data_IF_354203086125
#
_entry.id   IF_354203086125
#
_cell.length_a   1.000
_cell.length_b   1.000
_cell.length_c   1.000
_cell.angle_alpha   90.00
_cell.angle_beta   90.00
_cell.angle_gamma   90.00
#
_symmetry.space_group_name_H-M   'P 1'
#
loop_
_entity.id
_entity.type
_entity.pdbx_description
1 polymer ?
#
# COMPACT_ATOMS: atom_id res chain seq x y z
N UNK A 1 22.70 -23.09 22.07
CA UNK A 1 22.15 -22.21 21.17
C UNK A 1 22.69 -21.02 20.50
N UNK A 2 22.45 -20.80 19.25
CA UNK A 2 22.75 -19.71 18.82
C UNK A 2 21.91 -18.10 19.11
N UNK A 3 22.75 -16.93 19.75
CA UNK A 3 22.03 -15.96 19.86
C UNK A 3 21.44 -15.23 18.81
N UNK A 4 19.97 -15.54 19.21
CA UNK A 4 19.12 -14.65 17.65
C UNK A 4 19.39 -13.18 18.21
N UNK A 5 19.63 -12.29 16.56
CA UNK A 5 20.13 -11.13 16.99
C UNK A 5 18.59 -10.35 17.62
N UNK A 6 19.24 -10.05 18.89
CA UNK A 6 17.83 -8.57 19.00
C UNK A 6 17.00 -7.58 18.08
N UNK A 7 17.75 -7.50 17.26
CA UNK A 7 17.66 -6.67 16.49
C UNK A 7 16.55 -6.21 15.46
N UNK A 8 15.81 -7.19 15.61
CA UNK A 8 14.41 -7.00 14.58
C UNK A 8 13.06 -7.45 15.70
N UNK A 9 12.99 -6.96 16.76
CA UNK A 9 11.79 -6.94 17.89
C UNK A 9 11.92 -5.86 17.73
N UNK A 10 10.44 -5.09 17.68
CA UNK A 10 9.61 -3.96 17.75
C UNK A 10 9.72 -3.71 19.27
N UNK A 11 9.74 -2.90 19.61
CA UNK A 11 9.23 -2.40 21.35
C UNK A 11 7.93 -2.86 21.00
N UNK A 12 7.31 -3.43 22.36
CA UNK A 12 6.00 -3.80 22.39
C UNK A 12 5.10 -2.61 22.58
N UNK A 13 5.49 -1.51 23.18
CA UNK A 13 5.30 0.25 22.56
C UNK A 13 4.59 0.26 21.23
N UNK A 14 5.72 0.24 20.41
CA UNK A 14 5.57 0.04 18.96
C UNK A 14 4.28 -0.63 18.44
N UNK A 15 4.21 -2.11 19.25
CA UNK A 15 3.40 -2.94 18.30
C UNK A 15 2.19 -2.38 19.33
N UNK A 16 1.42 -1.83 20.08
CA UNK A 16 0.38 -1.51 20.69
C UNK A 16 -0.13 -0.16 19.72
N UNK A 17 0.78 1.13 19.58
CA UNK A 17 0.79 1.98 18.84
C UNK A 17 0.22 1.74 17.16
N UNK A 18 1.21 0.91 16.39
CA UNK A 18 0.69 0.89 15.34
C UNK A 18 -1.21 -0.47 15.51
N UNK A 19 -1.14 -0.96 16.69
CA UNK A 19 -2.42 -1.80 16.44
C UNK A 19 -3.60 -0.63 16.67
N UNK A 20 -3.18 0.20 17.71
CA UNK A 20 -4.16 1.61 17.95
C UNK A 20 -4.57 2.59 16.85
N UNK A 21 -3.62 2.61 16.06
CA UNK A 21 -3.69 3.45 14.93
C UNK A 21 -4.52 2.49 13.56
N UNK A 22 -4.42 1.21 12.86
CA UNK A 22 -5.35 0.45 12.85
C UNK A 22 -6.68 0.46 13.29
N UNK A 23 -6.57 0.23 13.96
CA UNK A 23 -7.77 0.35 14.72
C UNK A 23 -8.97 1.39 14.27
N UNK A 24 -7.78 2.18 14.70
CA UNK A 24 -8.79 4.17 14.55
C UNK A 24 -9.20 3.93 13.43
N UNK A 25 -7.79 3.82 12.41
CA UNK A 25 -8.14 4.29 10.59
C UNK A 25 -9.17 3.51 10.64
N UNK A 26 -9.46 2.01 10.35
CA UNK A 26 -10.37 1.50 10.00
C UNK A 26 -11.67 2.02 10.67
N UNK A 27 -11.41 2.24 11.84
CA UNK A 27 -12.99 2.74 12.42
C UNK A 27 -13.05 4.50 11.84
N UNK A 28 -12.04 4.84 11.44
CA UNK A 28 -12.84 6.09 10.75
C UNK A 28 -12.89 5.76 9.37
N UNK A 29 -12.41 4.97 8.44
CA UNK A 29 -12.45 4.85 7.32
C UNK A 29 -14.12 4.22 7.30
N UNK A 30 -14.89 3.06 8.34
CA UNK A 30 -15.88 2.68 7.89
C UNK A 30 -17.21 3.58 8.46
N UNK A 31 -16.52 4.90 9.25
CA UNK A 31 -17.65 5.65 9.37
C UNK A 31 -17.65 6.37 8.40
N UNK A 32 -17.03 6.80 7.58
CA UNK A 32 -16.93 7.88 6.22
C UNK A 32 -17.55 6.82 5.21
N UNK A 33 -17.39 5.79 5.18
CA UNK A 33 -18.09 4.59 4.20
C UNK A 33 -19.90 4.58 4.49
N UNK A 34 -19.96 4.39 5.61
CA UNK A 34 -21.42 4.45 6.17
C UNK A 34 -21.85 5.80 6.11
N UNK A 35 -21.06 6.88 6.47
CA UNK A 35 -21.97 8.55 5.84
C UNK A 35 -22.10 8.49 4.13
N UNK A 36 -20.87 7.87 3.52
CA UNK A 36 -21.36 8.49 1.94
C UNK A 36 -22.20 7.48 1.40
N UNK A 37 -22.56 6.18 1.97
CA UNK A 37 -23.49 5.18 1.63
C UNK A 37 -25.08 5.58 2.05
N UNK A 38 -25.20 6.47 2.99
CA UNK A 38 -26.42 7.21 3.58
C UNK A 38 -27.24 8.29 3.16
N UNK A 39 -26.01 9.30 3.27
CA UNK A 39 -25.76 10.47 2.40
C UNK A 39 -25.36 10.47 1.25
N UNK A 40 -25.85 9.60 0.48
CA UNK A 40 -24.69 9.89 -1.55
C UNK A 40 -25.47 10.77 -2.24
N UNK A 41 -27.02 11.28 -1.49
CA UNK A 41 -27.73 12.44 -2.39
C UNK A 41 -27.15 13.69 -2.49
N UNK A 42 -26.57 13.27 -1.06
CA UNK A 42 -26.12 15.13 -0.64
C UNK A 42 -25.32 15.58 -1.92
N UNK A 43 -25.40 17.08 -1.43
CA UNK A 43 -24.65 17.76 -2.76
C UNK A 43 -22.77 17.68 -2.57
N UNK A 44 -22.42 17.10 -1.33
CA UNK A 44 -20.78 17.14 -1.45
C UNK A 44 -20.22 15.89 -1.90
N UNK A 45 -21.21 15.03 -1.89
CA UNK A 45 -21.50 13.53 -2.42
C UNK A 45 -21.78 13.07 -4.00
N UNK A 46 -22.94 13.96 -4.06
CA UNK A 46 -23.60 13.40 -5.86
C UNK A 46 -22.34 13.20 -6.70
N UNK A 47 -22.85 12.70 -7.53
CA UNK A 47 -21.66 12.48 -8.62
C UNK A 47 -20.36 11.87 -8.46
N UNK A 48 -20.24 11.34 -7.10
CA UNK A 48 -18.96 10.26 -7.05
C UNK A 48 -18.88 8.86 -6.91
N UNK A 49 -20.13 8.35 -7.55
CA UNK A 49 -20.06 6.55 -7.48
C UNK A 49 -20.28 6.47 -5.94
N UNK A 50 -20.48 7.60 -5.25
CA UNK A 50 -19.83 7.07 -3.49
C UNK A 50 -20.30 6.02 -2.88
N UNK A 51 -21.47 5.28 -3.42
CA UNK A 51 -22.00 4.38 -2.64
C UNK A 51 -21.09 2.56 -3.27
N UNK A 52 -20.86 2.58 -4.29
CA UNK A 52 -19.69 1.95 -5.07
C UNK A 52 -18.17 2.07 -4.44
N UNK A 53 -18.14 3.04 -3.89
CA UNK A 53 -16.50 3.24 -3.60
C UNK A 53 -16.55 3.30 -1.60
N UNK A 54 -17.81 3.20 -1.51
CA UNK A 54 -18.12 2.76 -0.31
C UNK A 54 -18.03 1.85 0.36
N UNK A 55 -18.57 0.31 -0.71
CA UNK A 55 -18.30 -0.97 -0.71
C UNK A 55 -16.79 -0.90 -0.88
N UNK A 56 -16.46 -0.36 -1.87
CA UNK A 56 -14.74 -0.73 -2.11
C UNK A 56 -13.84 -0.19 -1.28
N UNK A 57 -13.81 0.68 -0.25
CA UNK A 57 -13.51 1.06 1.17
C UNK A 57 -13.48 -0.28 1.92
N UNK A 58 -14.70 -0.68 2.45
CA UNK A 58 -14.69 -1.77 2.86
C UNK A 58 -14.27 -3.23 2.91
N UNK A 59 -14.63 -3.53 1.50
CA UNK A 59 -13.73 -4.22 0.82
C UNK A 59 -12.02 -4.43 0.89
N UNK A 60 -11.47 -3.08 0.79
CA UNK A 60 -10.25 -2.97 0.55
C UNK A 60 -9.90 -3.32 2.14
N UNK A 61 -10.24 -2.64 3.02
CA UNK A 61 -9.63 -2.89 4.65
C UNK A 61 -9.42 -4.48 5.13
N UNK A 62 -10.26 -5.19 3.78
CA UNK A 62 -10.28 -7.05 4.65
C UNK A 62 -9.13 -7.27 3.64
N UNK A 63 -8.50 -6.88 2.69
CA UNK A 63 -7.42 -7.35 1.50
C UNK A 63 -6.22 -8.11 3.09
N UNK A 64 -5.45 -7.03 3.31
CA UNK A 64 -4.64 -7.20 4.45
C UNK A 64 -4.78 -8.54 5.31
N UNK A 65 -6.36 -8.56 6.18
CA UNK A 65 -6.14 -9.43 6.96
C UNK A 65 -6.79 -11.25 6.44
N UNK A 66 -7.87 -10.96 5.05
CA UNK A 66 -7.86 -12.12 4.46
C UNK A 66 -6.67 -12.64 3.75
N UNK A 67 -5.85 -11.64 3.02
CA UNK A 67 -4.52 -12.39 2.81
C UNK A 67 -3.88 -12.83 3.84
N UNK A 68 -3.74 -12.37 4.74
CA UNK A 68 -2.83 -12.67 5.66
C UNK A 68 -3.33 -14.46 6.68
N UNK A 69 -4.40 -14.21 6.79
CA UNK A 69 -5.36 -15.63 7.24
C UNK A 69 -5.40 -16.87 5.90
N UNK A 70 -5.26 -16.43 4.38
CA UNK A 70 -5.44 -17.49 3.54
C UNK A 70 -3.64 -18.11 3.10
N UNK A 71 -3.21 -17.25 3.15
CA UNK A 71 -1.38 -17.37 3.16
C UNK A 71 -0.85 -18.62 4.21
N UNK A 72 -0.22 -19.99 3.38
CA UNK A 72 0.48 -20.97 4.33
C UNK A 72 1.49 -20.07 5.10
N UNK A 73 2.00 -21.05 6.02
CA UNK A 73 3.02 -20.48 7.06
C UNK A 73 3.20 -19.30 7.81
N UNK A 74 1.77 -19.18 7.81
CA UNK A 74 1.57 -17.44 8.75
C UNK A 74 2.66 -16.80 9.88
N UNK A 75 3.44 -15.92 9.75
CA UNK A 75 4.21 -15.31 10.47
C UNK A 75 3.65 -14.43 10.92
N UNK A 76 3.75 -13.69 12.46
CA UNK A 76 3.47 -12.32 12.54
C UNK A 76 2.66 -11.55 11.82
N UNK A 77 1.34 -11.38 12.16
CA UNK A 77 0.33 -10.13 11.69
C UNK A 77 0.92 -8.92 10.77
N UNK A 78 1.21 -8.92 9.74
CA UNK A 78 2.07 -7.71 9.07
C UNK A 78 1.44 -6.32 9.52
N UNK A 79 1.37 -5.69 10.21
CA UNK A 79 0.38 -4.54 10.95
C UNK A 79 0.69 -3.42 10.18
N UNK A 80 2.36 -3.26 9.82
CA UNK A 80 2.53 -1.84 8.86
C UNK A 80 2.18 -1.96 7.61
N UNK A 81 2.10 -3.05 6.91
CA UNK A 81 1.46 -3.52 5.42
C UNK A 81 -0.18 -3.01 5.67
N UNK A 82 -0.72 -3.63 6.61
CA UNK A 82 -2.06 -2.71 7.11
C UNK A 82 -2.51 -1.74 7.29
N UNK A 83 -1.56 -0.98 8.10
CA UNK A 83 -1.91 0.44 8.16
C UNK A 83 -1.80 1.06 6.97
N UNK A 84 -0.46 0.33 6.36
CA UNK A 84 -0.11 1.30 4.65
C UNK A 84 -1.21 1.14 3.98
N UNK A 85 -1.87 -0.13 3.80
CA UNK A 85 -3.05 -0.27 2.70
C UNK A 85 -4.54 0.43 3.44
N UNK A 86 -4.38 0.83 4.92
CA UNK A 86 -5.77 1.56 5.22
C UNK A 86 -5.82 3.19 4.96
N UNK A 87 -4.66 2.98 5.52
CA UNK A 87 -4.79 4.92 5.43
C UNK A 87 -4.82 5.48 3.46
N UNK A 88 -4.59 5.00 2.15
CA UNK A 88 -4.98 5.49 1.44
C UNK A 88 -6.40 5.58 1.46
N UNK A 89 -6.68 4.45 2.21
CA UNK A 89 -8.88 4.04 1.07
C UNK A 89 -9.05 4.91 3.06
N UNK A 90 -8.52 6.07 4.50
CA UNK A 90 -9.01 6.55 4.64
C UNK A 90 -8.72 7.69 4.62
N UNK A 91 -8.03 8.29 3.62
CA UNK A 91 -7.48 9.60 3.00
C UNK A 91 -9.03 9.96 2.12
N UNK A 92 -9.24 8.81 1.01
CA UNK A 92 -9.90 9.24 0.09
C UNK A 92 -11.10 8.99 0.54
N UNK A 93 -11.30 7.92 1.69
CA UNK A 93 -12.87 7.74 2.25
C UNK A 93 -13.07 9.09 2.92
N UNK A 94 -12.25 10.08 3.51
CA UNK A 94 -12.18 11.49 4.41
C UNK A 94 -12.22 12.27 3.47
N UNK A 95 -12.14 12.37 2.26
CA UNK A 95 -11.95 13.72 1.39
C UNK A 95 -12.80 13.79 0.82
N UNK A 96 -13.35 12.28 0.53
CA UNK A 96 -15.11 12.05 0.06
C UNK A 96 -15.82 12.82 0.65
N UNK A 97 -16.15 12.37 2.25
CA UNK A 97 -17.03 12.32 3.34
C UNK A 97 -16.72 14.06 3.83
N UNK A 98 -15.83 14.99 3.53
CA UNK A 98 -15.62 16.08 4.07
C UNK A 98 -15.76 17.03 3.13
N UNK A 99 -16.16 16.45 1.87
CA UNK A 99 -16.31 17.32 0.70
C UNK A 99 -14.98 17.87 -0.04
N UNK A 100 -13.50 17.47 0.59
CA UNK A 100 -12.57 18.18 0.69
C UNK A 100 -12.46 18.27 -0.90
N UNK A 101 -12.53 17.14 -2.13
CA UNK A 101 -12.24 17.27 -3.55
C UNK A 101 -12.73 18.64 -4.17
N UNK A 102 -14.15 19.51 -3.38
CA UNK A 102 -14.49 20.26 -4.42
C UNK A 102 -13.07 21.63 -3.97
N UNK A 103 -11.93 21.36 -3.23
CA UNK A 103 -11.29 22.29 -3.04
C UNK A 103 -10.49 21.79 -4.78
N UNK A 104 -9.67 23.25 -5.23
CA UNK A 104 -8.53 22.89 -6.33
C UNK A 104 -7.42 21.58 -5.79
N UNK A 105 -6.89 21.04 -6.24
CA UNK A 105 -6.13 20.24 -6.02
C UNK A 105 -5.90 19.33 -4.64
N UNK A 106 -6.78 19.08 -4.15
CA UNK A 106 -6.84 18.20 -2.95
C UNK A 106 -6.67 16.64 -3.42
N UNK A 107 -7.83 16.60 -4.46
CA UNK A 107 -7.66 15.02 -5.05
C UNK A 107 -5.92 14.64 -5.98
N UNK A 108 -5.30 15.49 -6.58
CA UNK A 108 -4.13 15.47 -7.23
C UNK A 108 -3.18 15.28 -5.48
N UNK A 109 -3.23 15.78 -4.35
CA UNK A 109 -2.41 15.47 -3.21
C UNK A 109 -2.68 14.13 -2.92
N UNK A 110 -4.15 13.66 -3.34
CA UNK A 110 -4.60 12.08 -2.84
C UNK A 110 -4.12 11.42 -3.53
N UNK A 111 -3.16 11.60 -4.78
CA UNK A 111 -2.85 10.31 -5.42
C UNK A 111 -1.95 10.17 -5.36
N UNK A 112 -1.17 11.41 -5.41
CA UNK A 112 0.73 11.69 -4.51
C UNK A 112 0.99 10.68 -3.26
N UNK A 113 0.35 11.02 -2.48
CA UNK A 113 0.31 10.39 -0.79
C UNK A 113 -0.10 9.26 -1.29
N UNK A 114 -1.31 8.81 -1.68
CA UNK A 114 -1.45 7.29 -1.90
C UNK A 114 -0.77 6.28 -2.46
N UNK A 115 -0.45 6.74 -3.76
CA UNK A 115 1.10 6.35 -4.64
C UNK A 115 2.55 6.08 -3.74
N UNK A 116 2.71 7.18 -3.02
CA UNK A 116 3.67 7.47 -2.56
C UNK A 116 3.85 6.36 -1.11
N UNK A 117 2.56 6.41 -0.50
CA UNK A 117 2.64 5.04 0.59
C UNK A 117 2.78 3.77 0.42
N UNK A 118 1.96 3.58 -0.99
CA UNK A 118 2.17 2.02 -1.47
C UNK A 118 3.31 1.84 -1.64
N UNK A 119 4.50 2.73 -2.79
CA UNK A 119 5.40 2.32 -3.55
C UNK A 119 6.07 2.43 -2.38
N UNK A 120 6.54 3.36 -0.84
CA UNK A 120 7.66 3.07 0.03
C UNK A 120 7.50 1.93 0.78
N UNK A 121 5.75 1.19 1.23
CA UNK A 121 5.62 -0.03 1.59
C UNK A 121 5.91 -1.33 1.46
N UNK A 122 5.68 -1.11 -0.39
CA UNK A 122 5.72 -2.23 -1.21
C UNK A 122 7.19 -2.41 -1.09
N UNK A 123 7.84 -1.28 -1.72
CA UNK A 123 9.45 -1.36 -1.34
C UNK A 123 9.87 -1.79 0.02
N UNK A 124 9.89 -1.33 1.06
CA UNK A 124 10.23 -1.50 2.04
C UNK A 124 10.06 -3.12 2.47
N UNK A 125 8.93 -4.02 1.55
CA UNK A 125 8.75 -5.12 1.89
C UNK A 125 9.67 -6.23 1.09
N UNK A 126 10.04 -5.54 -0.05
CA UNK A 126 10.93 -6.12 -1.09
C UNK A 126 12.35 -5.75 -0.43
N UNK A 127 12.98 -5.29 0.23
CA UNK A 127 13.94 -4.83 0.24
C UNK A 127 14.87 -6.50 1.27
N UNK A 128 14.38 -6.64 2.08
CA UNK A 128 14.82 -8.23 2.48
C UNK A 128 14.89 -9.30 1.65
N UNK A 129 14.19 -9.55 0.67
CA UNK A 129 14.11 -10.37 -0.78
C UNK A 129 14.70 -10.07 -2.28
N UNK A 130 15.66 -9.09 -1.96
CA UNK A 130 16.36 -8.35 -3.22
C UNK A 130 17.61 -8.57 -2.61
N UNK A 131 18.68 -8.04 -3.29
CA UNK A 131 20.05 -8.08 -3.45
C UNK A 131 20.62 -6.46 -3.09
N UNK A 132 20.17 -5.66 -4.05
CA UNK A 132 19.91 -4.11 -4.31
C UNK A 132 18.86 -3.65 -3.96
N UNK A 133 18.67 -2.44 -3.20
CA UNK A 133 17.98 -1.24 -2.91
C UNK A 133 17.31 -0.47 -4.10
N UNK A 134 17.20 -0.60 -4.93
CA UNK A 134 16.93 -0.31 -6.59
C UNK A 134 16.52 -1.17 -6.58
N UNK A 135 16.74 -2.45 -6.79
CA UNK A 135 15.36 -3.29 -7.14
C UNK A 135 14.05 -3.40 -5.94
N UNK A 136 14.40 -3.28 -4.59
CA UNK A 136 13.05 -2.85 -4.03
C UNK A 136 12.18 -1.98 -4.35
N UNK A 137 13.42 -0.45 -4.97
CA UNK A 137 12.64 0.67 -4.96
C UNK A 137 11.66 0.11 -6.52
N UNK A 138 12.09 -0.08 -7.12
CA UNK A 138 11.46 -0.15 -8.38
C UNK A 138 10.59 -1.23 -8.25
N UNK A 139 10.43 -2.43 -7.43
CA UNK A 139 9.56 -3.39 -7.53
C UNK A 139 8.20 -2.34 -6.45
N UNK A 140 9.10 -1.68 -5.60
CA UNK A 140 7.57 -0.86 -4.92
C UNK A 140 6.97 0.52 -5.58
N UNK A 141 7.88 1.12 -6.37
CA UNK A 141 7.63 1.72 -7.76
C UNK A 141 6.17 0.99 -8.81
N UNK A 142 6.71 -0.17 -9.40
CA UNK A 142 5.61 -0.77 -10.07
C UNK A 142 4.12 -1.33 -9.52
N UNK A 143 4.87 -1.51 -8.09
CA UNK A 143 3.30 -2.15 -7.41
C UNK A 143 1.88 -0.24 -7.79
N UNK A 144 3.01 0.69 -6.67
CA UNK A 144 2.33 1.74 -6.47
C UNK A 144 1.33 2.16 -8.33
N UNK A 145 2.42 2.23 -9.36
CA UNK A 145 1.85 2.23 -10.90
C UNK A 145 0.17 1.27 -11.35
N UNK A 146 0.83 -0.08 -11.46
CA UNK A 146 0.28 -0.83 -11.20
C UNK A 146 -1.27 -0.48 -10.65
N UNK A 147 -1.52 -0.45 -9.07
CA UNK A 147 -2.46 -0.34 -8.57
C UNK A 147 -3.19 1.45 -8.86
N UNK A 148 -2.48 2.08 -9.33
CA UNK A 148 -3.35 3.58 -9.51
C UNK A 148 -3.68 2.85 -10.86
N UNK A 149 -3.06 2.45 -11.59
CA UNK A 149 -3.51 2.44 -13.44
C UNK A 149 -4.65 1.42 -13.25
N UNK A 150 -4.41 0.01 -12.23
CA UNK A 150 -5.80 0.19 -12.27
C UNK A 150 -7.26 0.22 -11.98
N UNK A 151 -6.62 0.94 -10.63
CA UNK A 151 -7.69 2.07 -9.91
C UNK A 151 -8.26 2.80 -11.09
N UNK A 152 -8.17 4.11 -11.86
CA UNK A 152 -8.43 4.26 -13.14
C UNK A 152 -9.29 3.56 -13.67
N UNK A 153 -8.85 2.89 -14.33
CA UNK A 153 -9.57 1.33 -15.05
C UNK A 153 -10.45 1.24 -14.39
N UNK A 154 -10.63 0.54 -13.28
CA UNK A 154 -11.74 0.12 -12.44
C UNK A 154 -12.85 1.25 -12.63
N UNK A 155 -12.60 2.49 -12.46
CA UNK A 155 -13.33 3.82 -12.35
C UNK A 155 -14.22 4.35 -13.99
N UNK A 156 -12.99 4.43 -14.94
CA UNK A 156 -13.71 4.18 -15.59
C UNK A 156 -14.69 2.75 -16.56
N UNK A 157 -14.16 1.62 -15.93
CA UNK A 157 -15.27 0.86 -16.45
C UNK A 157 -16.35 1.26 -15.29
N UNK A 158 -16.37 1.66 -14.12
CA UNK A 158 -17.98 1.50 -13.60
C UNK A 158 -18.58 2.76 -14.08
N UNK A 159 -18.24 3.69 -15.01
CA UNK A 159 -18.66 4.46 -15.42
C UNK A 159 -19.10 4.24 -16.74
N UNK A 160 -18.45 3.35 -17.51
CA UNK A 160 -18.91 2.67 -18.44
C UNK A 160 -20.34 1.39 -17.85
N UNK A 161 -20.29 0.99 -17.45
CA UNK A 161 -21.37 0.11 -16.88
C UNK A 161 -22.65 0.72 -16.28
N UNK A 162 -22.39 2.31 -16.15
CA UNK A 162 -23.60 3.02 -15.85
C UNK A 162 -23.86 3.89 -14.46
N UNK A 163 -22.68 3.74 -14.02
CA UNK A 163 -22.53 4.15 -12.53
C UNK A 163 -22.10 5.57 -12.33
N UNK A 164 -23.64 6.29 -12.20
CA UNK A 164 -23.87 7.56 -12.44
C UNK A 164 -23.40 8.87 -11.56
N UNK A 165 -22.70 9.49 -11.81
CA UNK A 165 -22.28 10.69 -11.86
C UNK A 165 -20.37 10.57 -11.20
N UNK A 166 -20.06 9.71 -12.24
CA UNK A 166 -18.24 10.00 -12.92
C UNK A 166 -18.09 10.66 -14.15
N UNK A 167 -18.33 11.72 -13.74
CA UNK A 167 -17.91 12.58 -15.06
C UNK A 167 -16.05 12.78 -15.37
N UNK A 168 -15.67 11.34 -15.27
CA UNK A 168 -14.15 10.88 -15.53
C UNK A 168 -13.82 11.66 -17.43
N UNK A 169 -13.05 12.49 -17.47
CA UNK A 169 -12.98 13.07 -18.57
C UNK A 169 -11.34 12.31 -18.46
N UNK A 170 -11.14 12.40 -19.92
CA UNK A 170 -9.07 11.90 -20.28
C UNK A 170 -8.07 12.44 -19.74
N UNK A 171 -8.85 13.99 -19.56
CA UNK A 171 -7.62 14.79 -19.15
C UNK A 171 -7.57 14.89 -17.65
N UNK A 172 -8.41 14.05 -17.13
CA UNK A 172 -8.35 14.07 -15.25
C UNK A 172 -7.74 12.70 -15.72
N UNK A 173 -8.41 11.97 -16.11
CA UNK A 173 -7.58 10.63 -15.64
C UNK A 173 -6.04 10.18 -16.11
N UNK A 174 -5.89 11.08 -16.77
CA UNK A 174 -4.37 11.28 -17.84
C UNK A 174 -3.44 12.11 -16.58
N UNK A 175 -4.01 12.88 -15.83
CA UNK A 175 -3.80 13.37 -14.41
C UNK A 175 -3.24 12.90 -13.10
N UNK A 176 -4.42 11.96 -12.67
CA UNK A 176 -4.43 11.11 -11.62
C UNK A 176 -3.03 9.94 -11.87
N UNK A 177 -3.12 9.59 -13.33
CA UNK A 177 -2.26 8.44 -13.67
C UNK A 177 -0.51 9.49 -13.61
N UNK A 178 -0.56 10.28 -14.36
CA UNK A 178 1.17 11.50 -13.76
C UNK A 178 0.99 11.27 -12.11
N UNK A 179 -0.03 12.05 -11.60
CA UNK A 179 -0.12 12.37 -9.82
C UNK A 179 0.52 11.04 -9.18
N UNK A 180 -0.15 9.69 -9.92
CA UNK A 180 0.47 8.59 -9.07
C UNK A 180 1.72 8.05 -9.44
N UNK A 181 2.33 8.60 -10.68
CA UNK A 181 3.52 8.29 -11.06
C UNK A 181 4.84 8.96 -10.01
N UNK A 182 4.46 9.87 -9.53
CA UNK A 182 4.70 10.87 -9.03
C UNK A 182 4.97 10.54 -7.47
N UNK A 183 3.73 10.30 -6.86
CA UNK A 183 3.61 9.35 -5.38
C UNK A 183 4.80 8.25 -5.23
N UNK A 184 4.29 7.75 -6.74
CA UNK A 184 5.56 5.98 -6.63
C UNK A 184 6.76 6.36 -6.59
N UNK A 185 7.45 7.19 -7.46
CA UNK A 185 8.90 7.92 -7.76
C UNK A 185 9.52 8.28 -6.19
N UNK A 186 8.41 8.96 -5.71
CA UNK A 186 8.60 9.58 -4.15
C UNK A 186 8.62 8.34 -3.43
N UNK A 187 7.99 7.24 -3.24
CA UNK A 187 8.13 6.37 -2.37
C UNK A 187 9.44 5.68 -2.48
N UNK A 188 9.53 5.43 -3.92
CA UNK A 188 10.76 4.84 -4.50
C UNK A 188 11.94 5.42 -3.71
N UNK A 189 12.53 6.89 -3.52
CA UNK A 189 13.00 7.46 -3.28
C UNK A 189 13.43 7.03 -1.42
N UNK A 190 12.17 7.50 -1.00
CA UNK A 190 12.03 6.71 0.82
C UNK A 190 12.89 5.50 0.54
N UNK A 191 12.55 4.43 -0.36
CA UNK A 191 13.18 2.97 -0.11
C UNK A 191 14.72 3.46 -0.47
N UNK A 192 14.97 3.57 -1.59
CA UNK A 192 16.33 3.91 -2.10
C UNK A 192 17.23 4.52 -0.37
N UNK A 193 16.71 5.46 0.23
CA UNK A 193 17.44 6.16 1.18
C UNK A 193 16.99 6.21 2.57
N UNK A 194 16.01 5.48 2.90
CA UNK A 194 15.62 5.16 4.40
C UNK A 194 15.32 3.78 4.71
N UNK A 195 15.57 3.04 3.72
CA UNK A 195 14.90 1.31 4.08
C UNK A 195 16.32 0.71 4.62
N UNK A 196 16.61 0.12 5.14
CA UNK A 196 17.31 -0.32 5.62
C UNK A 196 18.03 -1.35 4.61
N UNK A 197 19.40 -1.66 4.10
CA UNK A 197 19.96 -2.80 3.34
C UNK A 197 19.48 -4.33 3.79
N UNK A 198 18.79 -5.22 3.76
CA UNK A 198 19.15 -5.92 4.11
C UNK A 198 21.00 -6.57 4.22
N UNK A 199 21.23 -6.82 5.22
CA UNK A 199 22.80 -7.97 5.31
C UNK A 199 22.25 -8.82 4.21
N UNK A 200 23.03 -9.36 3.18
CA UNK A 200 22.67 -10.84 3.41
C UNK A 200 23.53 -11.85 4.49
N UNK A 201 22.40 -12.52 4.91
CA UNK A 201 23.40 -13.50 5.93
C UNK A 201 24.53 -14.27 4.96
N UNK A 202 25.76 -13.65 5.00
CA UNK A 202 26.48 -14.83 4.59
C UNK A 202 26.29 -16.46 5.02
N UNK A 203 26.08 -16.80 4.04
CA UNK A 203 26.12 -18.29 4.34
C UNK A 203 27.54 -18.62 4.96
N UNK A 204 27.62 -19.03 6.22
CA UNK A 204 28.70 -18.94 7.00
C UNK A 204 28.77 -20.99 6.78
N UNK A 205 27.07 -21.33 6.75
CA UNK A 205 26.74 -22.85 6.26
C UNK A 205 27.37 -22.61 4.66
N UNK A 206 28.63 -23.63 4.47
CA UNK A 206 29.17 -23.60 3.29
C UNK A 206 28.34 -24.18 2.20
N UNK A 207 27.41 -23.57 1.07
CA UNK A 207 27.39 -24.25 0.12
C UNK A 207 27.87 -25.40 -0.20
N UNK A 208 27.40 -26.67 0.34
CA UNK A 208 27.96 -27.90 -0.32
C UNK A 208 26.95 -28.01 -1.42
N UNK A 209 27.73 -27.68 -3.10
CA UNK A 209 26.63 -27.94 -4.44
C UNK A 209 25.92 -29.34 -4.49
N UNK A 210 25.14 -29.63 -5.08
CA UNK A 210 24.64 -30.88 -4.93
C UNK A 210 25.38 -32.44 -5.53
N UNK A 211 26.88 -32.13 -5.43
CA UNK A 211 27.41 -32.45 -5.92
C UNK A 211 29.08 -33.36 -4.85
N UNK A 212 28.72 -32.46 -3.64
CA UNK A 212 29.69 -32.88 -2.67
C UNK A 212 31.30 -32.57 -3.03
N UNK A 213 31.90 -32.05 -3.74
CA UNK A 213 32.81 -31.60 -4.47
C UNK A 213 34.01 -30.59 -3.18
N UNK A 214 34.45 -31.57 -2.18
CA UNK A 214 35.56 -30.42 -1.62
C UNK A 214 36.46 -30.16 -2.52
N UNK A 215 36.64 -28.35 -2.85
CA UNK A 215 37.83 -28.09 -3.29
C UNK A 215 39.33 -28.66 -2.50
N UNK A 216 40.31 -29.15 -2.91
CA UNK A 216 41.42 -29.35 -1.86
C UNK A 216 42.14 -28.76 -2.04
N UNK A 217 42.41 -27.79 -0.61
CA UNK A 217 43.85 -27.17 -1.11
C UNK A 217 44.81 -28.10 -1.29
N UNK A 218 45.66 -27.97 -2.08
CA UNK A 218 46.79 -28.71 -2.08
C UNK A 218 47.96 -28.05 -0.37
N UNK A 219 48.53 -28.43 -0.18
CA UNK A 219 49.50 -28.66 0.72
C UNK A 219 50.97 -27.85 0.49
#
# INVERSE_FOLDING_TARGET
MPDVPRSTMRSPLTETVLSAAIVAAKAATVAFAIDAFVNAESPRLRGKAIRSRAIGYVGGLLVVPVAWRLLPGRSRYPRALDLAVTVPLLLDAGGNALGLYSEAHIDDVVHVANSAIVSGVAGAMFAPRVDERWQAALAGAGVAIAGESAWELLEYGAMKLGATGMDLTYDDTMADIGEGFLGALLGALFTLTRVPRARPERDRSGWRGPLGLRNGRPA
#
